data_IF_704189315810
#
_entry.id   IF_704189315810
#
_cell.length_a   1.000
_cell.length_b   1.000
_cell.length_c   1.000
_cell.angle_alpha   90.00
_cell.angle_beta   90.00
_cell.angle_gamma   90.00
#
_symmetry.space_group_name_H-M   'P 1'
#
loop_
_entity.id
_entity.type
_entity.pdbx_description
1 polymer ?
#
# COMPACT_ATOMS: atom_id res chain seq x y z
N UNK A 1 23.87 -28.91 16.07
CA UNK A 1 24.24 -27.92 14.61
C UNK A 1 25.44 -28.23 14.36
N UNK A 2 26.13 -27.53 15.44
CA UNK A 2 28.17 -27.23 15.15
C UNK A 2 28.66 -28.21 14.51
N UNK A 3 28.47 -29.48 15.39
CA UNK A 3 28.66 -30.80 14.77
C UNK A 3 28.71 -30.82 13.11
N UNK A 4 27.13 -30.75 12.46
CA UNK A 4 26.74 -30.86 11.24
C UNK A 4 27.96 -29.77 10.32
N UNK A 5 27.98 -28.89 11.00
CA UNK A 5 28.41 -27.67 9.81
C UNK A 5 30.24 -28.28 10.09
N UNK A 6 30.94 -28.62 10.91
CA UNK A 6 31.95 -29.16 10.91
C UNK A 6 31.81 -30.25 9.86
N UNK A 7 31.38 -31.42 9.67
CA UNK A 7 31.44 -32.04 9.07
C UNK A 7 31.08 -32.07 7.16
N UNK A 8 30.48 -30.44 7.66
CA UNK A 8 30.77 -30.27 6.05
C UNK A 8 31.68 -29.01 5.77
N UNK A 9 32.92 -29.05 6.43
CA UNK A 9 34.06 -28.28 6.29
C UNK A 9 33.95 -26.61 6.84
N UNK A 10 32.37 -26.54 7.33
CA UNK A 10 32.51 -25.30 7.56
C UNK A 10 32.49 -24.68 9.33
N UNK A 11 32.84 -23.52 9.18
CA UNK A 11 33.05 -23.40 10.75
C UNK A 11 32.47 -22.15 11.15
N UNK A 12 31.36 -22.38 12.41
CA UNK A 12 30.83 -21.46 13.08
C UNK A 12 31.51 -21.00 14.06
N UNK A 13 31.60 -19.68 14.38
CA UNK A 13 31.92 -18.83 15.74
C UNK A 13 30.55 -18.67 16.25
N UNK A 14 30.23 -18.91 17.52
CA UNK A 14 29.05 -18.54 18.37
C UNK A 14 29.66 -17.53 19.25
N UNK A 15 29.14 -16.46 19.59
CA UNK A 15 29.80 -15.59 20.63
C UNK A 15 28.50 -14.65 21.43
N UNK A 16 28.20 -15.19 22.63
CA UNK A 16 27.40 -14.57 23.29
C UNK A 16 27.70 -13.21 24.03
N UNK A 17 26.55 -13.08 24.81
CA UNK A 17 26.34 -11.61 25.59
C UNK A 17 27.39 -10.74 25.14
N UNK A 18 27.44 -10.59 23.92
CA UNK A 18 28.16 -9.30 23.20
C UNK A 18 27.43 -8.36 23.78
N UNK A 19 27.93 -7.04 24.35
CA UNK A 19 27.20 -5.87 24.19
C UNK A 19 27.48 -4.72 23.17
N UNK A 20 28.47 -5.42 22.40
CA UNK A 20 28.34 -4.57 21.05
C UNK A 20 28.29 -5.78 19.90
N UNK A 21 27.54 -4.40 19.16
CA UNK A 21 27.43 -5.86 17.46
C UNK A 21 27.30 -5.42 16.54
N UNK A 22 28.29 -6.11 15.72
CA UNK A 22 28.02 -5.23 14.47
C UNK A 22 27.03 -6.12 13.71
N UNK A 23 26.13 -5.35 12.77
CA UNK A 23 24.90 -5.83 12.08
C UNK A 23 25.34 -5.02 10.58
N UNK A 24 25.65 -5.97 9.60
CA UNK A 24 25.21 -5.35 8.53
C UNK A 24 26.10 -3.97 8.08
N UNK A 25 25.74 -2.85 7.87
CA UNK A 25 26.12 -1.55 7.70
C UNK A 25 26.13 -0.86 9.13
N UNK A 26 25.96 -1.21 10.03
CA UNK A 26 25.39 -0.41 11.84
C UNK A 26 26.74 -1.61 12.81
N UNK A 27 27.61 -0.43 13.47
CA UNK A 27 27.61 -1.13 14.68
C UNK A 27 26.88 -0.41 15.94
N UNK A 28 25.97 -1.62 16.63
CA UNK A 28 25.20 -0.86 17.91
C UNK A 28 25.94 -1.25 19.06
N UNK A 29 25.82 0.01 20.25
CA UNK A 29 26.07 -0.68 21.54
C UNK A 29 25.00 -0.46 22.47
N UNK A 30 24.77 -1.73 23.09
CA UNK A 30 23.67 -1.68 23.84
C UNK A 30 24.20 -0.97 25.16
N UNK A 31 25.28 -0.32 25.67
CA UNK A 31 25.28 0.43 26.89
C UNK A 31 24.91 1.87 26.89
N UNK A 32 25.34 2.58 25.79
CA UNK A 32 25.12 3.81 25.20
C UNK A 32 23.29 3.74 24.43
N UNK A 33 22.79 2.94 23.83
CA UNK A 33 22.22 2.97 23.16
C UNK A 33 21.83 3.72 21.81
N UNK A 34 23.36 4.00 21.50
CA UNK A 34 23.81 4.44 20.42
C UNK A 34 24.49 3.33 19.24
N UNK A 35 24.06 3.88 18.04
CA UNK A 35 24.19 3.30 16.59
C UNK A 35 25.34 3.98 15.59
N UNK A 36 26.35 3.69 15.20
CA UNK A 36 27.25 4.16 14.28
C UNK A 36 27.61 2.88 12.75
N UNK A 37 27.99 3.49 11.25
CA UNK A 37 27.96 3.29 10.61
C UNK A 37 29.22 1.76 10.98
N UNK A 38 29.18 0.83 10.45
CA UNK A 38 30.07 -0.45 10.66
C UNK A 38 30.69 -0.28 9.11
N UNK A 39 32.02 -0.47 9.43
CA UNK A 39 33.08 -1.01 7.81
C UNK A 39 33.80 -2.38 8.06
N UNK A 40 33.61 -2.97 7.68
CA UNK A 40 34.65 -4.10 7.60
C UNK A 40 35.85 -3.94 7.74
N UNK A 41 36.90 -4.71 8.50
CA UNK A 41 38.23 -4.41 8.51
C UNK A 41 38.45 -4.93 6.88
N UNK A 42 39.67 -4.14 6.71
CA UNK A 42 40.29 -4.16 5.44
C UNK A 42 39.57 -3.75 4.15
N UNK A 43 38.10 -3.22 4.33
CA UNK A 43 37.45 -2.98 3.13
C UNK A 43 38.45 -1.38 2.64
N UNK A 44 38.30 -1.37 1.49
CA UNK A 44 38.61 0.26 1.09
C UNK A 44 37.30 1.05 0.29
N UNK A 45 37.26 2.02 0.67
CA UNK A 45 36.26 2.73 -0.02
C UNK A 45 36.58 3.47 -1.50
N UNK A 46 36.11 2.68 -1.92
CA UNK A 46 36.05 3.38 -3.69
C UNK A 46 34.45 3.37 -4.06
N UNK A 47 34.71 4.61 -4.90
CA UNK A 47 33.37 5.27 -5.89
C UNK A 47 33.62 5.59 -7.36
N UNK A 48 32.76 5.95 -7.93
CA UNK A 48 33.24 5.99 -9.01
C UNK A 48 33.07 7.39 -9.35
N UNK A 49 34.42 7.31 -10.31
CA UNK A 49 34.84 9.18 -11.29
C UNK A 49 33.63 9.49 -11.70
N UNK A 50 33.94 11.19 -11.01
CA UNK A 50 33.20 12.08 -12.06
C UNK A 50 32.97 11.83 -13.63
N UNK A 51 34.19 11.10 -14.06
CA UNK A 51 34.23 11.24 -15.52
C UNK A 51 34.34 10.36 -16.31
N UNK A 52 33.70 8.91 -15.32
CA UNK A 52 33.47 7.48 -15.93
C UNK A 52 32.70 7.39 -16.77
N UNK A 53 32.42 6.49 -17.22
CA UNK A 53 31.02 6.30 -18.11
C UNK A 53 29.57 5.42 -17.88
N UNK A 54 29.51 6.42 -16.78
CA UNK A 54 27.97 6.18 -16.02
C UNK A 54 26.85 7.23 -16.50
N UNK A 55 25.41 6.78 -16.14
CA UNK A 55 24.63 8.09 -16.45
C UNK A 55 24.60 9.18 -15.29
N UNK A 56 24.74 10.34 -15.98
CA UNK A 56 24.71 11.53 -15.44
C UNK A 56 24.04 11.64 -14.06
N UNK A 57 22.55 10.99 -13.64
CA UNK A 57 21.60 11.27 -12.94
C UNK A 57 22.29 10.25 -11.85
N UNK A 58 23.31 9.21 -11.83
CA UNK A 58 23.80 8.37 -11.11
C UNK A 58 25.04 8.72 -10.59
N UNK A 59 25.63 9.55 -11.17
CA UNK A 59 27.05 10.70 -10.71
C UNK A 59 26.78 11.44 -10.06
N UNK A 60 25.47 12.31 -10.01
CA UNK A 60 24.67 13.36 -9.49
C UNK A 60 24.37 13.01 -7.75
N UNK A 61 23.73 11.56 -7.70
CA UNK A 61 22.66 11.43 -6.95
C UNK A 61 23.75 10.82 -5.97
N UNK A 62 24.66 10.19 -6.27
CA UNK A 62 26.22 9.11 -5.51
C UNK A 62 26.23 10.15 -4.42
N UNK A 63 26.31 11.77 -4.35
CA UNK A 63 26.97 12.27 -2.76
C UNK A 63 26.04 12.14 -1.76
N UNK A 64 24.79 12.20 -2.45
CA UNK A 64 23.18 12.56 -1.66
C UNK A 64 23.14 11.19 -0.95
N UNK A 65 23.02 9.74 -1.98
CA UNK A 65 23.15 8.53 -1.73
C UNK A 65 23.74 7.88 -0.59
N UNK A 66 24.62 8.44 -0.25
CA UNK A 66 26.41 8.17 0.74
C UNK A 66 25.73 8.85 2.04
N UNK A 67 25.13 10.39 1.76
CA UNK A 67 24.86 11.06 3.13
C UNK A 67 24.05 10.93 3.80
N UNK A 68 22.48 10.18 2.58
CA UNK A 68 21.09 9.86 3.47
C UNK A 68 21.60 8.49 4.25
N UNK A 69 22.41 7.40 3.37
CA UNK A 69 22.96 6.36 4.34
C UNK A 69 23.51 6.48 5.64
N UNK A 70 24.64 7.27 5.62
CA UNK A 70 25.34 7.53 6.57
C UNK A 70 24.66 8.50 8.20
N UNK A 71 23.37 9.31 7.63
CA UNK A 71 22.69 10.33 8.31
C UNK A 71 21.84 9.32 9.24
N UNK A 72 21.43 8.20 8.16
CA UNK A 72 20.60 7.26 8.91
C UNK A 72 21.36 6.27 9.52
N UNK A 73 22.23 5.94 9.29
CA UNK A 73 23.03 4.50 10.18
C UNK A 73 23.79 5.65 11.54
N UNK A 74 23.43 7.17 11.49
CA UNK A 74 24.35 7.48 12.52
C UNK A 74 23.27 8.17 13.85
N UNK A 75 23.70 8.04 14.38
CA UNK A 75 22.77 8.42 15.79
C UNK A 75 22.57 9.89 16.22
N UNK A 76 24.11 9.86 15.97
CA UNK A 76 23.61 11.76 15.87
C UNK A 76 25.17 12.46 14.94
N UNK A 77 24.99 13.83 14.71
CA UNK A 77 26.12 14.28 14.42
C UNK A 77 27.21 14.15 14.21
N UNK A 78 28.09 14.33 15.51
CA UNK A 78 29.35 13.85 15.87
C UNK A 78 29.70 12.42 15.32
N UNK A 79 28.57 11.13 15.49
CA UNK A 79 29.17 9.86 14.68
C UNK A 79 28.97 9.99 13.57
N UNK A 80 28.37 10.76 12.61
CA UNK A 80 27.81 11.20 11.63
C UNK A 80 29.39 11.78 11.13
N UNK A 81 30.04 12.86 11.35
CA UNK A 81 31.36 13.94 11.34
C UNK A 81 32.55 12.52 11.37
N UNK A 82 32.44 11.82 12.42
CA UNK A 82 34.02 10.72 12.40
C UNK A 82 33.46 10.18 11.39
N UNK A 83 32.44 9.48 11.09
CA UNK A 83 32.41 8.27 9.92
C UNK A 83 32.41 9.23 8.80
N UNK A 84 32.30 10.08 8.07
CA UNK A 84 32.30 10.65 7.14
C UNK A 84 33.43 10.88 6.38
N UNK A 85 34.61 11.16 7.88
CA UNK A 85 36.14 11.21 7.02
C UNK A 85 36.47 10.31 5.56
N UNK A 86 36.33 9.27 6.12
CA UNK A 86 37.30 8.54 5.03
C UNK A 86 35.89 8.10 3.42
N UNK A 87 35.15 8.34 3.65
CA UNK A 87 33.93 8.88 2.32
C UNK A 87 34.18 10.12 2.15
N UNK A 88 34.54 11.51 2.85
CA UNK A 88 34.37 12.73 2.03
C UNK A 88 36.06 12.38 1.06
N UNK A 89 36.95 12.06 1.61
CA UNK A 89 38.16 11.15 1.36
C UNK A 89 37.88 10.71 -0.16
N UNK A 90 37.40 9.34 -0.35
CA UNK A 90 37.12 9.14 -1.23
C UNK A 90 36.40 9.95 -2.27
N UNK A 91 35.73 10.02 -2.11
CA UNK A 91 35.16 11.41 -3.04
C UNK A 91 35.70 12.31 -3.67
N UNK A 92 36.44 12.99 -2.71
CA UNK A 92 37.76 14.37 -3.41
C UNK A 92 38.91 13.55 -4.40
N UNK A 93 38.93 12.07 -4.16
CA UNK A 93 39.64 11.58 -4.71
C UNK A 93 39.21 11.06 -6.20
N UNK A 94 37.76 11.03 -6.26
CA UNK A 94 36.85 10.74 -7.52
C UNK A 94 36.81 12.18 -8.43
N UNK A 95 37.26 13.13 -7.56
CA UNK A 95 36.42 14.23 -8.58
C UNK A 95 35.09 14.61 -8.05
N UNK A 96 34.52 14.61 -6.92
CA UNK A 96 33.16 15.41 -6.46
C UNK A 96 33.78 16.43 -5.37
N UNK A 97 33.23 17.70 -5.90
CA UNK A 97 33.33 18.58 -4.43
C UNK A 97 32.58 18.70 -3.40
N UNK A 98 31.88 17.99 -3.18
CA UNK A 98 30.77 18.37 -2.24
C UNK A 98 31.26 17.41 -0.97
N UNK A 99 31.32 18.11 -0.03
CA UNK A 99 31.24 17.50 1.00
C UNK A 99 30.20 17.24 1.75
N UNK A 100 29.96 15.99 2.46
CA UNK A 100 28.77 15.50 3.37
C UNK A 100 28.03 15.97 4.04
N UNK A 101 26.86 16.41 4.23
CA UNK A 101 26.49 17.23 5.73
C UNK A 101 25.56 16.12 5.79
N UNK A 102 25.41 16.01 7.58
CA UNK A 102 24.24 15.97 8.62
C UNK A 102 23.08 16.08 8.01
N UNK A 103 22.14 15.53 7.74
CA UNK A 103 20.80 15.70 7.41
C UNK A 103 19.85 15.58 8.93
N UNK A 104 19.43 16.68 9.45
CA UNK A 104 18.47 15.78 10.91
C UNK A 104 17.58 14.85 10.28
N UNK A 105 16.96 13.90 11.22
CA UNK A 105 16.23 12.90 10.90
C UNK A 105 15.21 13.84 11.29
N UNK A 106 14.23 14.05 10.66
CA UNK A 106 12.66 15.03 11.18
C UNK A 106 12.19 13.69 11.68
N UNK A 107 12.39 13.86 13.36
CA UNK A 107 11.34 12.87 13.94
C UNK A 107 10.01 12.94 13.55
N UNK A 108 9.39 12.50 12.94
CA UNK A 108 7.63 11.82 12.75
C UNK A 108 7.71 11.78 14.05
N UNK A 109 7.40 12.45 15.17
CA UNK A 109 6.58 13.02 16.08
C UNK A 109 5.02 13.35 15.91
N UNK A 110 4.62 12.61 16.10
CA UNK A 110 3.16 12.36 16.39
C UNK A 110 2.73 13.89 17.11
N UNK A 111 2.15 15.11 16.35
CA UNK A 111 1.36 15.74 16.43
C UNK A 111 1.04 16.37 15.55
N UNK A 112 -0.31 15.94 14.89
CA UNK A 112 -1.14 17.13 14.32
C UNK A 112 -1.08 18.39 14.10
N UNK A 113 -1.05 18.71 13.08
CA UNK A 113 -2.52 19.71 12.16
C UNK A 113 -1.63 20.73 10.79
N UNK A 114 -1.90 19.95 9.40
CA UNK A 114 -2.75 21.20 9.40
C UNK A 114 -2.48 22.72 9.02
N UNK A 115 -2.11 23.01 7.85
CA UNK A 115 -2.18 23.90 7.46
C UNK A 115 -1.57 24.32 6.16
N UNK A 116 -1.66 23.92 4.69
CA UNK A 116 -1.27 24.73 3.74
C UNK A 116 -2.03 23.77 2.37
N UNK A 117 -3.37 24.21 2.82
CA UNK A 117 -4.48 24.10 1.39
C UNK A 117 -6.03 24.62 1.70
N UNK A 118 -5.55 25.81 1.74
CA UNK A 118 -6.73 26.67 2.12
C UNK A 118 -6.64 27.94 1.53
N UNK A 119 -6.49 28.19 0.24
CA UNK A 119 -6.48 29.73 -0.46
C UNK A 119 -7.09 29.71 -2.24
N UNK A 120 -8.35 29.47 -1.97
CA UNK A 120 -9.51 29.89 -2.92
C UNK A 120 -10.91 28.95 -2.62
N UNK A 121 -11.52 29.53 -1.83
CA UNK A 121 -12.62 29.18 -2.16
C UNK A 121 -13.89 30.22 -2.71
N UNK A 122 -14.05 29.61 -3.92
CA UNK A 122 -15.57 30.48 -4.66
C UNK A 122 -15.74 29.50 -5.61
N UNK A 123 -16.75 28.41 -5.13
CA UNK A 123 -17.79 28.45 -5.96
C UNK A 123 -18.15 26.95 -6.02
N UNK A 124 -19.57 26.78 -5.34
CA UNK A 124 -20.33 26.29 -5.06
C UNK A 124 -20.42 25.13 -6.65
N UNK A 125 -19.83 24.00 -6.38
CA UNK A 125 -20.87 22.75 -7.46
C UNK A 125 -19.62 21.67 -7.27
N UNK A 126 -20.42 20.43 -6.70
CA UNK A 126 -19.84 19.10 -7.70
C UNK A 126 -19.16 18.13 -6.61
N UNK A 127 -19.57 17.64 -6.16
CA UNK A 127 -18.91 16.12 -5.60
C UNK A 127 -18.48 15.54 -7.21
N UNK A 128 -17.03 15.77 -7.43
CA UNK A 128 -16.18 14.57 -8.67
C UNK A 128 -15.70 13.69 -7.57
N UNK A 129 -16.75 12.46 -8.70
CA UNK A 129 -16.44 11.57 -7.88
C UNK A 129 -14.69 11.24 -8.16
N UNK A 130 -14.27 10.50 -7.39
CA UNK A 130 -12.81 9.63 -7.05
C UNK A 130 -12.75 9.25 -8.54
N UNK A 131 -12.55 9.48 -9.99
CA UNK A 131 -11.83 8.92 -11.08
C UNK A 131 -10.87 7.69 -10.57
N UNK A 132 -11.59 6.50 -10.43
CA UNK A 132 -10.32 5.63 -10.17
C UNK A 132 -9.68 5.30 -11.47
N UNK A 133 -8.31 6.35 -11.51
CA UNK A 133 -7.52 6.24 -12.85
C UNK A 133 -6.80 5.01 -13.14
N UNK A 134 -7.12 3.95 -14.02
CA UNK A 134 -6.51 3.10 -14.01
C UNK A 134 -5.15 2.91 -13.72
N UNK A 135 -4.65 2.50 -13.15
CA UNK A 135 -2.48 2.21 -13.64
C UNK A 135 -2.25 1.58 -14.59
N UNK A 136 -1.80 2.16 -15.80
CA UNK A 136 -1.41 1.57 -16.75
C UNK A 136 -0.63 0.12 -16.13
N UNK A 137 -0.44 -1.05 -16.49
CA UNK A 137 0.76 -1.83 -16.34
C UNK A 137 2.11 -1.15 -17.10
N UNK A 138 3.38 -0.67 -16.95
CA UNK A 138 4.13 -0.26 -17.52
C UNK A 138 5.42 -1.30 -17.57
N UNK A 139 6.12 -1.55 -18.55
CA UNK A 139 7.13 -1.56 -18.55
C UNK A 139 8.33 -1.08 -18.65
N UNK A 140 9.56 -1.60 -18.08
CA UNK A 140 10.90 -0.75 -18.67
C UNK A 140 11.39 -1.37 -19.43
N UNK A 141 11.64 -0.47 -20.43
CA UNK A 141 13.05 -0.79 -20.93
C UNK A 141 14.23 -0.17 -20.54
N UNK A 142 15.48 -0.72 -19.95
CA UNK A 142 16.46 -0.15 -19.62
C UNK A 142 18.08 -0.50 -19.89
N UNK A 143 18.01 -0.06 -20.95
CA UNK A 143 19.52 0.00 -22.49
C UNK A 143 20.67 -0.28 -21.55
N UNK A 144 21.85 -0.75 -21.94
CA UNK A 144 22.94 -0.35 -21.57
C UNK A 144 23.41 1.04 -21.70
N UNK A 145 24.06 1.87 -20.80
CA UNK A 145 24.37 3.28 -20.91
C UNK A 145 25.89 3.08 -21.63
N UNK A 146 26.50 4.13 -22.51
CA UNK A 146 27.11 4.44 -23.16
C UNK A 146 27.52 5.83 -22.91
N UNK A 147 28.30 6.74 -22.97
CA UNK A 147 28.58 8.06 -23.32
C UNK A 147 29.50 8.04 -24.76
N UNK A 148 29.51 7.00 -25.12
CA UNK A 148 30.38 7.21 -26.65
C UNK A 148 29.20 7.02 -27.76
N UNK A 149 27.76 6.89 -27.01
CA UNK A 149 26.76 6.44 -27.75
C UNK A 149 26.45 8.07 -28.00
N UNK A 150 26.36 8.29 -29.60
CA UNK A 150 26.24 10.17 -29.78
C UNK A 150 24.64 10.01 -30.41
N UNK A 151 24.12 8.64 -30.34
CA UNK A 151 23.13 8.92 -30.91
C UNK A 151 21.79 8.54 -29.86
N UNK A 152 20.90 9.45 -29.64
CA UNK A 152 19.79 9.53 -28.65
C UNK A 152 18.74 7.81 -28.95
N UNK A 153 19.29 7.27 -28.10
CA UNK A 153 18.96 5.46 -28.37
C UNK A 153 17.44 5.87 -27.50
N UNK A 154 17.12 7.00 -26.46
CA UNK A 154 15.41 6.94 -26.19
C UNK A 154 14.61 7.44 -27.30
N UNK A 155 15.12 8.58 -28.18
CA UNK A 155 14.07 8.61 -29.31
C UNK A 155 14.03 7.95 -30.79
N UNK A 156 15.02 6.92 -30.40
CA UNK A 156 15.28 5.80 -31.79
C UNK A 156 14.63 4.42 -30.91
N UNK A 157 14.03 3.98 -29.97
CA UNK A 157 13.49 3.05 -29.66
C UNK A 157 11.94 3.70 -29.46
N UNK A 158 11.75 4.46 -29.23
CA UNK A 158 10.33 5.32 -29.33
C UNK A 158 9.74 5.26 -30.25
N UNK A 159 10.95 5.62 -31.69
CA UNK A 159 10.31 6.03 -32.90
C UNK A 159 10.15 4.29 -33.59
N UNK A 160 10.75 3.32 -33.01
CA UNK A 160 10.98 2.07 -33.54
C UNK A 160 9.56 1.35 -32.85
N UNK A 161 9.52 1.71 -32.01
CA UNK A 161 8.04 1.60 -30.79
C UNK A 161 6.54 2.06 -31.76
N UNK A 162 6.55 3.26 -32.67
CA UNK A 162 5.69 3.41 -33.00
C UNK A 162 5.83 2.67 -34.38
N UNK A 163 6.76 2.81 -35.05
CA UNK A 163 6.53 2.38 -36.44
C UNK A 163 6.54 0.35 -36.36
N UNK A 164 6.73 -0.39 -35.36
CA UNK A 164 6.45 -1.72 -35.24
C UNK A 164 5.31 -1.96 -34.34
N UNK A 165 4.99 -1.14 -34.01
CA UNK A 165 3.34 -1.46 -33.29
C UNK A 165 2.10 0.13 -33.39
N UNK A 166 2.23 0.22 -34.73
CA UNK A 166 1.05 1.42 -34.89
C UNK A 166 -0.35 0.94 -34.19
N UNK A 167 -1.35 1.67 -34.05
CA UNK A 167 -2.47 1.70 -33.56
C UNK A 167 -3.55 0.92 -34.00
N UNK A 168 -3.14 -0.01 -35.07
CA UNK A 168 -4.02 -0.68 -35.88
C UNK A 168 -3.02 -2.05 -35.51
N UNK A 169 -1.98 -2.23 -35.13
CA UNK A 169 -1.22 -3.63 -34.63
C UNK A 169 -2.05 -4.39 -32.97
N UNK A 170 -2.02 -5.64 -33.42
CA UNK A 170 -2.63 -6.47 -32.50
C UNK A 170 -2.14 -6.07 -30.80
N UNK A 171 -0.56 -6.14 -30.91
CA UNK A 171 0.20 -5.63 -29.78
C UNK A 171 -0.25 -4.16 -29.25
N UNK A 172 -0.35 -3.22 -30.00
CA UNK A 172 -0.47 -2.06 -30.08
C UNK A 172 -1.44 -1.77 -28.28
N UNK A 173 -1.89 -2.49 -28.02
CA UNK A 173 -2.33 -2.48 -26.46
C UNK A 173 -1.71 -2.43 -25.63
N UNK A 174 -0.62 -3.60 -25.91
CA UNK A 174 -0.08 -3.95 -24.67
C UNK A 174 1.43 -2.71 -25.01
N UNK A 175 2.00 -3.02 -26.34
CA UNK A 175 3.22 -2.29 -26.49
C UNK A 175 2.74 -0.77 -26.81
N UNK A 176 3.30 0.32 -26.73
CA UNK A 176 3.41 1.68 -26.79
C UNK A 176 3.64 2.84 -25.95
N UNK A 177 4.13 4.08 -26.61
CA UNK A 177 4.45 4.56 -25.95
C UNK A 177 4.03 5.05 -24.43
N UNK A 178 2.85 4.71 -24.13
CA UNK A 178 1.97 5.54 -22.84
C UNK A 178 2.35 3.83 -21.69
N UNK A 179 2.83 2.41 -22.61
CA UNK A 179 3.05 1.47 -21.62
C UNK A 179 4.56 0.93 -21.26
N UNK A 180 5.09 1.24 -22.44
CA UNK A 180 6.62 0.92 -22.29
C UNK A 180 7.33 2.86 -21.91
N UNK A 181 8.58 2.41 -20.60
CA UNK A 181 8.65 3.16 -20.82
C UNK A 181 10.87 3.18 -20.90
N UNK A 182 11.31 4.36 -20.86
CA UNK A 182 12.73 4.27 -20.85
C UNK A 182 13.64 4.62 -19.33
N UNK A 183 14.42 3.59 -18.56
CA UNK A 183 14.78 4.54 -17.81
C UNK A 183 16.12 3.63 -17.62
N UNK A 184 17.21 5.02 -17.13
CA UNK A 184 18.49 4.07 -16.66
C UNK A 184 18.44 3.81 -15.19
N UNK A 185 17.42 4.15 -14.47
CA UNK A 185 17.16 3.72 -12.93
C UNK A 185 16.14 2.64 -12.66
N UNK A 186 16.42 1.60 -12.10
CA UNK A 186 16.38 0.92 -11.95
C UNK A 186 14.96 -0.24 -11.16
N UNK A 187 15.13 0.82 -10.35
CA UNK A 187 13.74 0.79 -9.65
C UNK A 187 12.87 2.31 -9.28
N UNK A 188 11.63 1.71 -8.70
CA UNK A 188 11.02 3.15 -7.95
C UNK A 188 11.52 3.27 -6.37
N UNK A 189 11.43 4.37 -6.14
CA UNK A 189 12.26 4.80 -4.42
C UNK A 189 11.80 3.73 -3.64
N UNK A 190 12.22 2.78 -2.74
CA UNK A 190 11.81 1.74 -1.56
C UNK A 190 10.64 2.42 -0.73
N UNK A 191 10.84 3.71 -0.30
CA UNK A 191 10.54 4.52 0.30
C UNK A 191 9.10 4.87 0.25
N UNK A 192 9.40 5.04 -1.24
CA UNK A 192 8.04 5.39 -1.93
C UNK A 192 6.60 4.04 -1.89
N UNK A 193 7.41 3.00 -1.91
CA UNK A 193 6.54 1.82 -2.26
C UNK A 193 6.10 1.38 -0.60
N UNK A 194 7.12 1.47 -0.13
CA UNK A 194 6.34 1.52 1.84
C UNK A 194 5.68 2.20 2.09
N UNK A 195 5.63 3.29 2.16
CA UNK A 195 4.70 4.84 2.40
C UNK A 195 3.59 4.71 1.64
N UNK A 196 3.46 4.16 0.22
CA UNK A 196 2.12 3.84 -0.66
C UNK A 196 1.85 2.73 0.22
N UNK A 197 2.12 1.53 0.33
CA UNK A 197 2.23 0.19 1.32
C UNK A 197 0.99 0.74 2.02
N UNK A 198 1.78 1.66 3.27
CA UNK A 198 1.55 1.68 4.83
C UNK A 198 -0.03 2.28 5.02
N UNK A 199 0.41 3.26 3.64
CA UNK A 199 -0.95 4.28 3.34
C UNK A 199 -2.18 3.65 2.81
N UNK A 200 -1.70 2.66 2.26
CA UNK A 200 -3.24 1.64 1.89
C UNK A 200 -3.83 0.74 2.94
N UNK A 201 -2.49 0.08 3.35
CA UNK A 201 -2.69 -0.64 4.93
C UNK A 201 -3.69 -0.03 6.08
N UNK A 202 -3.29 1.22 6.32
CA UNK A 202 -3.87 2.18 7.22
C UNK A 202 -5.49 3.16 7.03
N UNK A 203 -5.65 2.93 5.48
CA UNK A 203 -6.42 3.45 4.82
C UNK A 203 -7.83 2.13 4.74
N UNK A 204 -7.14 1.39 4.63
CA UNK A 204 -8.18 -0.13 4.98
C UNK A 204 -8.47 -0.26 6.02
N UNK A 205 -7.45 0.16 7.28
CA UNK A 205 -8.21 -0.38 8.40
C UNK A 205 -8.98 0.69 8.85
N UNK A 206 -8.70 2.10 8.62
CA UNK A 206 -9.95 3.42 8.72
C UNK A 206 -11.06 2.73 7.76
N UNK A 207 -11.21 2.81 7.55
CA UNK A 207 -12.54 2.27 6.30
C UNK A 207 -12.93 1.43 6.80
N UNK A 208 -12.92 0.41 7.56
CA UNK A 208 -13.56 -0.95 8.16
C UNK A 208 -14.40 -0.15 9.27
N UNK A 209 -13.82 1.03 9.78
CA UNK A 209 -14.62 1.93 10.83
C UNK A 209 -15.71 2.97 10.24
N UNK A 210 -16.12 2.36 9.12
CA UNK A 210 -17.34 3.05 8.29
C UNK A 210 -18.62 2.22 8.52
N UNK A 211 -19.44 2.78 9.51
CA UNK A 211 -20.95 2.64 9.79
C UNK A 211 -21.40 1.15 9.11
N UNK A 212 -21.89 0.19 9.39
CA UNK A 212 -22.08 -1.54 9.06
C UNK A 212 -24.47 -0.58 8.58
N UNK A 213 -23.84 -0.87 7.18
CA UNK A 213 -24.94 -0.44 6.91
C UNK A 213 -26.41 -1.18 7.57
N UNK A 214 -27.08 -0.94 7.99
CA UNK A 214 -28.41 -1.13 9.14
C UNK A 214 -29.40 -1.81 8.05
N UNK A 215 -29.37 -1.05 6.73
CA UNK A 215 -30.39 -1.78 5.56
C UNK A 215 -30.46 -1.39 4.37
N UNK A 216 -30.17 -2.60 3.98
CA UNK A 216 -30.11 -3.07 1.95
C UNK A 216 -31.60 -2.50 1.31
N UNK A 217 -32.98 -2.51 1.90
CA UNK A 217 -33.89 -2.64 1.04
C UNK A 217 -34.22 -1.29 0.19
N UNK A 218 -34.41 -1.42 -0.96
CA UNK A 218 -34.65 -0.38 -2.06
C UNK A 218 -35.47 0.28 -1.75
N UNK A 219 -36.38 0.42 -0.98
CA UNK A 219 -38.00 1.05 -0.19
C UNK A 219 -37.64 1.31 1.20
N UNK A 220 -36.82 1.94 2.10
CA UNK A 220 -36.32 2.01 3.40
C UNK A 220 -37.80 2.05 4.72
N UNK A 221 -38.53 2.39 4.14
CA UNK A 221 -39.79 3.12 4.49
C UNK A 221 -41.13 1.84 4.77
N UNK A 222 -40.74 1.16 3.83
CA UNK A 222 -41.33 -0.61 3.97
C UNK A 222 -40.28 -1.08 4.52
N UNK A 223 -39.54 -0.88 5.22
CA UNK A 223 -38.89 -2.04 5.88
C UNK A 223 -39.57 -2.17 6.82
N UNK A 224 -39.51 -3.70 7.23
CA UNK A 224 -40.37 -4.42 8.63
C UNK A 224 -39.31 -4.29 9.52
N UNK A 225 -38.64 -3.95 9.78
CA UNK A 225 -37.15 -3.31 10.66
C UNK A 225 -37.04 -2.05 10.82
N UNK A 226 -37.46 -1.33 10.32
CA UNK A 226 -37.68 0.68 10.42
C UNK A 226 -35.94 0.90 9.93
N UNK A 227 -35.34 -0.15 9.14
CA UNK A 227 -34.08 0.19 8.13
C UNK A 227 -32.79 -0.54 9.16
N UNK A 228 -33.33 -1.23 9.84
CA UNK A 228 -32.43 -2.18 10.77
C UNK A 228 -32.46 -3.49 10.05
N UNK A 229 -33.01 -4.02 8.79
CA UNK A 229 -33.20 -5.57 8.17
C UNK A 229 -32.18 -6.44 8.59
N UNK A 230 -30.57 -5.54 8.20
CA UNK A 230 -29.39 -6.42 8.44
C UNK A 230 -28.91 -6.73 9.99
N UNK A 231 -29.71 -6.62 10.72
CA UNK A 231 -29.40 -6.81 12.11
C UNK A 231 -29.61 -8.60 12.33
N UNK A 232 -28.82 -9.18 13.17
CA UNK A 232 -28.31 -10.70 12.90
C UNK A 232 -28.99 -11.11 14.78
N UNK A 233 -29.10 -12.41 14.96
CA UNK A 233 -29.30 -12.93 16.11
C UNK A 233 -30.38 -12.07 17.34
N UNK A 234 -31.64 -12.28 16.14
CA UNK A 234 -32.83 -11.75 16.90
C UNK A 234 -33.66 -12.53 17.06
N UNK A 235 -34.59 -12.80 17.56
CA UNK A 235 -36.25 -13.54 18.39
C UNK A 235 -37.28 -12.37 17.54
N UNK A 236 -37.93 -13.23 16.69
CA UNK A 236 -39.26 -12.58 16.13
C UNK A 236 -40.24 -13.24 16.65
N UNK A 237 -41.15 -12.60 16.52
CA UNK A 237 -43.08 -13.39 16.65
C UNK A 237 -43.13 -12.99 15.30
N UNK A 238 -44.02 -14.22 14.61
CA UNK A 238 -44.60 -14.39 13.34
C UNK A 238 -46.12 -14.73 13.51
N UNK A 239 -47.25 -13.93 13.19
CA UNK A 239 -48.86 -14.40 13.19
C UNK A 239 -48.96 -14.86 11.61
N UNK A 240 -49.35 -16.10 11.78
CA UNK A 240 -49.78 -16.86 10.06
C UNK A 240 -51.53 -17.41 9.91
N UNK A 241 -52.25 -16.42 8.98
CA UNK A 241 -52.92 -16.86 9.50
C UNK A 241 -53.35 -17.72 8.46
N UNK A 242 -54.28 -19.29 8.77
CA UNK A 242 -54.56 -20.01 7.33
C UNK A 242 -55.77 -19.54 6.14
N UNK A 243 -55.92 -19.39 4.94
CA UNK A 243 -56.79 -19.52 4.27
C UNK A 243 -58.65 -20.14 4.82
N UNK A 244 -58.37 -21.16 4.45
CA UNK A 244 -59.69 -21.95 4.28
C UNK A 244 -60.30 -22.26 5.82
N UNK A 245 -59.38 -21.37 6.90
CA UNK A 245 -60.03 -21.82 8.43
C UNK A 245 -59.80 -20.96 9.36
N UNK A 246 -59.84 -19.94 8.67
CA UNK A 246 -59.53 -18.65 9.50
C UNK A 246 -58.58 -18.50 10.87
N UNK A 247 -58.35 -19.46 10.93
CA UNK A 247 -57.44 -19.79 12.12
C UNK A 247 -55.64 -19.26 12.41
N UNK A 248 -55.65 -18.24 13.38
CA UNK A 248 -54.61 -17.62 13.23
C UNK A 248 -53.89 -18.07 14.50
N UNK A 249 -52.48 -18.55 14.26
CA UNK A 249 -51.30 -19.38 15.02
C UNK A 249 -50.50 -18.35 14.84
N UNK A 250 -49.57 -18.74 16.25
CA UNK A 250 -48.27 -17.71 16.62
C UNK A 250 -46.96 -18.52 16.57
N UNK A 251 -46.33 -17.89 15.55
CA UNK A 251 -45.24 -18.83 15.59
C UNK A 251 -43.43 -17.59 16.75
N UNK A 252 -43.18 -18.16 17.40
CA UNK A 252 -41.16 -17.38 17.76
C UNK A 252 -40.51 -18.32 17.09
N UNK A 253 -39.22 -17.54 16.45
CA UNK A 253 -38.33 -18.04 16.05
C UNK A 253 -36.98 -17.39 16.11
N UNK A 254 -35.73 -17.70 15.94
CA UNK A 254 -34.74 -17.32 16.07
C UNK A 254 -34.18 -16.88 14.89
N UNK A 255 -33.05 -16.50 14.74
CA UNK A 255 -32.15 -16.17 13.48
C UNK A 255 -31.46 -15.78 13.76
N UNK A 256 -30.21 -16.51 13.00
CA UNK A 256 -28.13 -16.41 13.41
C UNK A 256 -28.30 -15.24 12.35
N UNK A 257 -29.01 -15.78 10.68
CA UNK A 257 -29.09 -14.86 9.88
C UNK A 257 -29.26 -13.39 10.10
N UNK A 258 -29.03 -12.64 9.38
CA UNK A 258 -29.43 -11.27 8.97
C UNK A 258 -31.40 -11.12 8.90
N UNK A 259 -32.59 -10.85 9.69
CA UNK A 259 -33.31 -10.99 9.72
C UNK A 259 -34.46 -10.94 8.24
N UNK A 260 -33.84 -9.85 7.30
CA UNK A 260 -33.86 -9.69 5.81
C UNK A 260 -34.01 -11.20 5.29
N UNK A 261 -32.95 -11.75 5.35
CA UNK A 261 -32.61 -13.14 4.94
C UNK A 261 -33.96 -13.98 5.57
N UNK A 262 -34.01 -14.17 6.81
CA UNK A 262 -34.89 -15.24 7.22
C UNK A 262 -36.46 -14.37 6.88
N UNK A 263 -36.79 -13.47 6.50
CA UNK A 263 -38.00 -12.86 6.47
C UNK A 263 -38.26 -13.33 4.77
N UNK A 264 -37.38 -13.25 4.04
CA UNK A 264 -37.21 -13.64 2.65
C UNK A 264 -37.52 -15.21 2.52
N UNK A 265 -36.99 -16.10 3.58
CA UNK A 265 -37.43 -17.33 3.59
C UNK A 265 -38.53 -17.70 4.13
N UNK A 266 -39.45 -17.03 4.83
CA UNK A 266 -40.84 -17.42 4.86
C UNK A 266 -41.52 -16.59 3.71
N UNK A 267 -41.44 -15.83 3.40
CA UNK A 267 -42.32 -15.32 2.06
C UNK A 267 -42.05 -16.14 1.01
N UNK A 268 -41.01 -17.06 0.27
CA UNK A 268 -40.71 -17.52 -0.19
C UNK A 268 -41.82 -19.28 -0.07
N UNK A 269 -41.54 -19.59 1.03
CA UNK A 269 -42.33 -20.59 1.59
C UNK A 269 -43.99 -20.43 1.37
N UNK A 270 -44.47 -19.80 1.83
CA UNK A 270 -45.91 -19.00 1.94
C UNK A 270 -46.59 -18.82 0.34
N UNK A 271 -45.54 -18.46 -0.43
CA UNK A 271 -45.80 -18.60 -2.27
C UNK A 271 -46.09 -20.30 -3.00
N UNK A 272 -45.02 -21.13 -1.82
CA UNK A 272 -45.90 -22.19 -2.32
C UNK A 272 -46.68 -23.20 -2.15
N UNK A 273 -47.64 -22.16 -1.04
CA UNK A 273 -48.62 -23.58 -0.39
C UNK A 273 -49.51 -22.82 -0.91
N UNK A 274 -49.84 -21.62 -1.76
CA UNK A 274 -51.40 -21.11 -2.02
C UNK A 274 -51.45 -21.45 -3.24
N UNK A 275 -52.36 -22.25 -3.16
CA UNK A 275 -53.22 -22.71 -5.03
C UNK A 275 -53.15 -21.31 -6.06
N UNK A 276 -52.56 -20.89 -7.17
CA UNK A 276 -52.86 -19.97 -7.78
C UNK A 276 -54.31 -19.46 -7.94
N UNK A 277 -54.94 -18.35 -7.40
CA UNK A 277 -55.66 -17.33 -8.40
C UNK A 277 -55.60 -15.97 -7.55
N UNK A 278 -55.50 -14.92 -8.76
CA UNK A 278 -55.82 -13.75 -8.84
C UNK A 278 -56.09 -12.89 -7.00
N UNK A 279 -55.93 -11.95 -7.21
CA UNK A 279 -56.30 -10.51 -6.25
C UNK A 279 -55.67 -9.40 -5.44
N UNK A 280 -55.68 -8.58 -6.27
CA UNK A 280 -55.40 -7.30 -5.89
C UNK A 280 -55.42 -6.78 -3.60
N UNK A 281 -54.46 -7.00 -2.97
CA UNK A 281 -54.71 -6.52 -1.47
C UNK A 281 -53.16 -6.38 -1.00
N UNK A 282 -52.89 -5.15 -0.59
CA UNK A 282 -52.35 -4.89 -0.01
C UNK A 282 -52.21 -4.94 1.36
N UNK A 283 -51.79 -5.59 2.07
CA UNK A 283 -52.11 -5.92 3.60
C UNK A 283 -50.11 -5.87 4.06
N UNK A 284 -50.38 -4.93 5.29
CA UNK A 284 -49.24 -4.61 6.01
C UNK A 284 -49.24 -5.27 7.41
N UNK A 285 -47.85 -5.74 7.37
CA UNK A 285 -47.45 -6.53 9.08
C UNK A 285 -47.10 -5.47 9.54
N UNK A 286 -47.58 -5.56 10.94
CA UNK A 286 -46.74 -4.90 11.98
C UNK A 286 -46.41 -5.69 13.18
N UNK A 287 -44.91 -5.66 12.96
CA UNK A 287 -44.35 -6.56 13.74
C UNK A 287 -43.89 -5.99 15.06
N UNK A 288 -44.82 -5.46 16.43
CA UNK A 288 -44.22 -4.86 17.77
C UNK A 288 -43.02 -6.20 18.24
N UNK A 289 -41.82 -5.28 18.47
CA UNK A 289 -40.91 -6.46 19.19
C UNK A 289 -40.64 -5.32 20.55
N UNK A 290 -41.48 -6.25 21.20
CA UNK A 290 -41.18 -5.72 22.85
C UNK A 290 -39.32 -6.22 22.94
N UNK A 291 -38.77 -5.17 23.48
CA UNK A 291 -37.47 -5.26 24.14
C UNK A 291 -37.04 -6.12 25.86
#
# INVERSE_FOLDING_TARGET
MCAIFRDNGLNITIQANQKIVDFLDVTFNLHTGLHKPYKKPNDSITYIHRESNHPPSIIKNLPQGIEKRLTNNSSNEKIFEDAAIPYNEALKKNGHVMALKYAEKKTNTTTKNENKSKETANEETKETGTTNRRKRRITWFNPPYSKNVLSNIGKKFFDLLNSCFPPNHKLHKIINKNTVKLSYSCMPNTKQIISSHNKRIINESSNKASTTKLCNCRDKASCPLQGKCLEQSLVYQATVSETNTKKIDTYIGITENTFKTRFNQHNYVKLQTTPQKVGHGSQRACVETKR
#
